data_IF_542553145795
#
_entry.id   IF_542553145795
#
_cell.length_a   1.000
_cell.length_b   1.000
_cell.length_c   1.000
_cell.angle_alpha   90.00
_cell.angle_beta   90.00
_cell.angle_gamma   90.00
#
_symmetry.space_group_name_H-M   'P 1'
#
loop_
_entity.id
_entity.type
_entity.pdbx_description
1 polymer ?
#
# COMPACT_ATOMS: atom_id res chain seq x y z
N UNK A 1 19.66 6.57 27.16
CA UNK A 1 18.24 5.48 26.94
C UNK A 1 18.49 4.73 26.00
N UNK A 2 19.12 4.58 25.20
CA UNK A 2 19.97 3.22 24.13
C UNK A 2 20.08 2.22 24.69
N UNK A 3 21.11 2.84 26.11
CA UNK A 3 21.46 1.28 26.96
C UNK A 3 20.68 0.53 27.75
N UNK A 4 19.59 1.68 28.40
CA UNK A 4 19.04 0.94 28.63
C UNK A 4 17.52 -0.07 28.23
N UNK A 5 17.32 -0.13 26.58
CA UNK A 5 16.36 -0.73 25.77
C UNK A 5 17.27 -1.65 25.68
N UNK A 6 18.62 -1.86 25.83
CA UNK A 6 19.41 -2.50 24.92
C UNK A 6 19.50 -4.03 26.37
N UNK A 7 19.57 -3.36 27.45
CA UNK A 7 19.76 -4.02 28.65
C UNK A 7 18.01 -4.63 28.72
N UNK A 8 17.05 -3.82 28.49
CA UNK A 8 15.78 -4.62 29.44
C UNK A 8 15.51 -6.17 27.70
N UNK A 9 15.94 -5.60 26.75
CA UNK A 9 15.70 -6.55 25.33
C UNK A 9 16.69 -7.87 25.49
N UNK A 10 18.15 -7.67 26.47
CA UNK A 10 18.80 -8.98 27.24
C UNK A 10 18.13 -9.40 28.20
N UNK A 11 17.40 -8.70 29.12
CA UNK A 11 16.82 -9.52 30.00
C UNK A 11 15.26 -10.40 29.75
N UNK A 12 14.84 -9.50 28.45
CA UNK A 12 13.53 -10.13 27.42
C UNK A 12 13.96 -11.63 27.43
N UNK A 13 14.87 -11.67 26.87
CA UNK A 13 15.64 -12.83 25.62
C UNK A 13 16.15 -14.21 26.65
N UNK A 14 16.50 -13.28 28.29
CA UNK A 14 16.95 -14.62 28.97
C UNK A 14 16.41 -15.64 29.64
N UNK A 15 14.81 -15.42 29.98
CA UNK A 15 13.83 -15.35 30.21
C UNK A 15 12.35 -16.39 29.56
N UNK A 16 12.92 -16.52 28.47
CA UNK A 16 11.72 -17.33 27.29
C UNK A 16 12.01 -19.24 27.57
N UNK A 17 11.07 -19.86 28.59
CA UNK A 17 11.26 -20.93 28.37
C UNK A 17 10.94 -21.45 27.40
N UNK A 18 11.93 -22.69 26.70
CA UNK A 18 12.16 -23.26 26.01
C UNK A 18 10.90 -24.28 25.75
N UNK A 19 10.23 -24.20 24.64
CA UNK A 19 9.07 -24.55 24.06
C UNK A 19 8.77 -26.28 24.03
N UNK A 20 8.27 -26.60 24.32
CA UNK A 20 7.64 -28.31 24.36
C UNK A 20 7.65 -29.16 23.31
N UNK A 21 7.54 -28.33 21.76
CA UNK A 21 7.51 -28.75 20.14
C UNK A 21 8.57 -28.11 19.52
N UNK A 22 9.11 -28.95 19.06
CA UNK A 22 9.96 -27.94 17.79
C UNK A 22 9.25 -27.08 16.91
N UNK A 23 8.14 -28.23 15.98
CA UNK A 23 7.16 -27.82 15.17
C UNK A 23 6.20 -27.14 15.42
N UNK A 24 6.25 -26.92 16.78
CA UNK A 24 5.08 -25.87 17.44
C UNK A 24 6.22 -24.53 17.53
N UNK A 25 7.42 -24.30 17.88
CA UNK A 25 8.24 -23.39 17.55
C UNK A 25 7.98 -22.73 16.02
N UNK A 26 8.04 -23.51 15.71
CA UNK A 26 8.16 -23.18 13.82
C UNK A 26 7.41 -22.74 13.20
N UNK A 27 6.01 -23.51 13.25
CA UNK A 27 4.68 -23.09 13.51
C UNK A 27 4.22 -21.21 14.09
N UNK A 28 4.82 -21.26 15.29
CA UNK A 28 4.46 -20.17 15.52
C UNK A 28 5.18 -19.26 15.36
N UNK A 29 6.60 -19.38 14.83
CA UNK A 29 7.46 -18.04 14.25
C UNK A 29 7.21 -17.91 12.63
N UNK A 30 6.84 -19.09 12.12
CA UNK A 30 6.06 -18.71 10.17
C UNK A 30 4.82 -17.98 10.78
N UNK A 31 4.14 -18.31 11.57
CA UNK A 31 2.30 -17.52 11.35
C UNK A 31 2.47 -16.72 12.07
N UNK A 32 3.79 -15.93 12.63
CA UNK A 32 4.30 -14.62 13.26
C UNK A 32 4.57 -13.68 12.39
N UNK A 33 5.33 -14.43 11.25
CA UNK A 33 5.94 -13.22 10.11
C UNK A 33 4.58 -13.40 9.13
N UNK A 34 4.41 -14.49 8.65
CA UNK A 34 3.08 -14.37 7.88
C UNK A 34 1.95 -13.46 8.31
N UNK A 35 1.65 -13.65 9.39
CA UNK A 35 0.51 -12.50 9.58
C UNK A 35 0.96 -10.81 9.53
N UNK A 36 2.08 -9.85 9.66
CA UNK A 36 1.92 -9.03 9.11
C UNK A 36 2.23 -8.61 7.42
N UNK A 37 2.44 -10.02 7.09
CA UNK A 37 2.87 -9.88 5.80
C UNK A 37 1.64 -9.43 4.70
N UNK A 38 1.30 -11.06 4.84
CA UNK A 38 -1.03 -11.03 4.73
C UNK A 38 -1.20 -9.64 4.89
N UNK A 39 -1.12 -9.02 5.77
CA UNK A 39 -1.54 -8.05 6.33
C UNK A 39 -1.30 -6.53 5.51
N UNK A 40 -0.37 -6.53 5.48
CA UNK A 40 0.57 -5.45 4.44
C UNK A 40 -0.09 -5.41 3.17
N UNK A 41 -0.02 -6.81 2.44
CA UNK A 41 -0.23 -7.41 0.75
C UNK A 41 -2.33 -6.62 0.69
N UNK A 42 -2.49 -6.99 1.81
CA UNK A 42 -4.30 -7.34 2.02
C UNK A 42 -4.61 -5.28 2.39
N UNK A 43 -4.13 -4.60 3.15
CA UNK A 43 -3.84 -3.35 3.22
C UNK A 43 -3.74 -2.69 1.88
N UNK A 44 -2.53 -3.56 1.18
CA UNK A 44 -2.06 -2.80 -0.05
C UNK A 44 -3.03 -2.92 -1.51
N UNK A 45 -3.58 -3.98 -1.35
CA UNK A 45 -4.60 -4.31 -2.15
C UNK A 45 -6.17 -3.49 -2.40
N UNK A 46 -6.56 -3.20 -0.69
CA UNK A 46 -7.71 -2.88 -0.25
C UNK A 46 -7.59 -0.74 -0.64
N UNK A 47 -6.74 -0.43 -0.51
CA UNK A 47 -6.51 0.22 -0.69
C UNK A 47 -5.54 1.32 -2.08
N UNK A 48 -5.30 0.48 -2.94
CA UNK A 48 -5.06 0.28 -4.12
C UNK A 48 -6.72 0.69 -5.15
N UNK A 49 -7.26 -0.34 -5.03
CA UNK A 49 -8.85 0.05 -5.33
C UNK A 49 -9.40 0.92 -5.19
N UNK A 50 -9.28 1.40 -3.51
CA UNK A 50 -9.62 2.93 -3.33
C UNK A 50 -8.88 4.29 -4.01
N UNK A 51 -7.79 4.29 -4.46
CA UNK A 51 -7.23 5.15 -4.91
C UNK A 51 -7.41 4.91 -6.69
N UNK A 52 -7.53 3.87 -7.33
CA UNK A 52 -7.82 3.93 -8.54
C UNK A 52 -9.85 4.48 -8.67
N UNK A 53 -10.62 4.13 -8.07
CA UNK A 53 -11.75 4.27 -7.81
C UNK A 53 -12.14 5.87 -7.48
N UNK A 54 -11.36 6.58 -7.17
CA UNK A 54 -11.26 8.10 -6.63
C UNK A 54 -10.74 8.69 -7.96
N UNK A 55 -9.41 8.63 -8.74
CA UNK A 55 -8.90 8.65 -9.92
C UNK A 55 -9.65 8.77 -11.06
N UNK A 56 -10.33 8.12 -11.45
CA UNK A 56 -11.86 7.57 -12.26
C UNK A 56 -12.23 8.43 -12.40
N UNK A 57 -13.25 8.81 -11.32
CA UNK A 57 -14.54 9.73 -11.12
C UNK A 57 -13.69 10.93 -10.86
N UNK A 58 -12.61 11.47 -10.27
CA UNK A 58 -12.41 12.90 -10.24
C UNK A 58 -11.52 13.27 -11.66
N UNK A 59 -11.32 12.56 -12.67
CA UNK A 59 -10.54 13.08 -14.00
C UNK A 59 -11.96 12.74 -15.05
N UNK A 60 -12.98 11.81 -14.53
CA UNK A 60 -14.27 12.14 -15.07
C UNK A 60 -14.35 13.01 -15.07
N UNK A 61 -15.43 13.58 -13.66
CA UNK A 61 -15.39 15.09 -13.69
C UNK A 61 -14.78 15.82 -14.28
N UNK A 62 -13.44 16.27 -13.99
CA UNK A 62 -12.57 17.39 -14.49
C UNK A 62 -12.78 17.18 -15.70
N UNK A 63 -13.10 16.54 -16.60
CA UNK A 63 -12.60 15.97 -18.34
C UNK A 63 -14.33 16.77 -18.86
N UNK A 64 -15.21 16.57 -18.21
CA UNK A 64 -16.68 16.92 -18.23
C UNK A 64 -16.73 18.60 -18.04
N UNK A 65 -16.62 19.07 -16.98
CA UNK A 65 -16.54 20.03 -16.50
C UNK A 65 -15.50 21.04 -17.36
N UNK A 66 -14.35 20.77 -18.05
CA UNK A 66 -13.71 21.38 -18.97
C UNK A 66 -14.11 21.33 -20.33
N UNK A 67 -15.14 20.41 -20.60
CA UNK A 67 -15.92 20.33 -22.23
C UNK A 67 -16.84 21.13 -21.87
N UNK A 68 -17.71 21.45 -20.96
CA UNK A 68 -18.77 22.14 -20.75
C UNK A 68 -18.17 23.21 -20.86
N UNK A 69 -17.29 23.93 -20.40
CA UNK A 69 -16.16 25.28 -20.13
C UNK A 69 -16.29 25.59 -21.47
N UNK A 70 -15.97 24.97 -22.29
CA UNK A 70 -15.27 24.79 -23.60
C UNK A 70 -16.66 25.61 -24.28
N UNK A 71 -17.99 24.36 -24.15
CA UNK A 71 -19.03 24.47 -24.75
C UNK A 71 -19.81 26.14 -24.07
N UNK A 72 -19.49 26.85 -23.51
CA UNK A 72 -20.05 27.54 -22.67
C UNK A 72 -19.54 28.92 -23.57
N UNK A 73 -17.87 29.27 -23.62
CA UNK A 73 -17.44 29.92 -24.47
C UNK A 73 -18.08 30.27 -25.79
N UNK A 74 -17.95 28.93 -26.63
CA UNK A 74 -18.49 28.66 -27.82
C UNK A 74 -19.77 29.56 -28.27
N UNK A 75 -20.92 28.90 -27.11
CA UNK A 75 -21.93 29.54 -27.02
C UNK A 75 -22.35 31.06 -26.91
N UNK A 76 -21.45 31.93 -25.85
CA UNK A 76 -21.43 33.29 -25.79
C UNK A 76 -21.46 33.99 -27.13
N UNK A 77 -19.91 33.25 -27.77
CA UNK A 77 -19.23 33.99 -28.63
C UNK A 77 -20.40 33.65 -29.85
N UNK A 78 -21.20 32.63 -29.99
CA UNK A 78 -22.75 33.20 -31.25
C UNK A 78 -22.93 33.89 -30.71
N UNK A 79 -24.25 34.04 -29.00
CA UNK A 79 -24.52 35.37 -28.56
C UNK A 79 -24.00 36.17 -28.82
N UNK A 80 -22.66 36.41 -28.56
CA UNK A 80 -21.86 38.24 -29.58
C UNK A 80 -22.30 38.19 -30.80
N UNK A 81 -21.64 37.74 -31.66
CA UNK A 81 -22.31 37.85 -33.20
C UNK A 81 -23.49 37.76 -33.42
N UNK A 82 -24.50 37.32 -32.89
CA UNK A 82 -26.02 37.57 -33.41
C UNK A 82 -26.53 38.88 -32.94
N UNK A 83 -26.09 38.98 -31.27
CA UNK A 83 -26.33 40.11 -30.30
C UNK A 83 -25.41 41.86 -31.38
N UNK A 84 -24.16 41.67 -31.63
CA UNK A 84 -24.08 42.92 -32.21
C UNK A 84 -24.32 42.83 -33.84
N UNK A 85 -24.90 41.60 -34.81
CA UNK A 85 -25.67 41.93 -35.82
C UNK A 85 -27.04 42.13 -36.24
N UNK A 86 -27.71 41.82 -35.06
CA UNK A 86 -29.25 42.81 -34.58
C UNK A 86 -29.44 44.62 -34.15
N UNK A 87 -27.81 44.60 -33.34
CA UNK A 87 -27.86 45.90 -33.19
C UNK A 87 -27.59 46.33 -34.44
N UNK A 88 -26.88 46.13 -35.51
CA UNK A 88 -26.61 46.95 -37.06
C UNK A 88 -27.89 46.78 -38.10
N UNK A 89 -27.76 45.53 -38.12
CA UNK A 89 -29.15 44.87 -39.25
C UNK A 89 -30.56 44.88 -38.54
N UNK A 90 -31.21 45.57 -38.57
CA UNK A 90 -32.56 46.04 -38.08
C UNK A 90 -33.72 44.46 -38.85
N UNK A 91 -33.09 43.51 -39.01
CA UNK A 91 -33.74 42.34 -39.80
C UNK A 91 -34.19 41.18 -38.34
N UNK A 92 -36.12 41.10 -38.88
CA UNK A 92 -36.53 40.44 -38.17
C UNK A 92 -36.30 38.91 -38.15
N UNK A 93 -35.58 38.44 -39.03
CA UNK A 93 -34.51 36.75 -39.42
C UNK A 93 -33.93 36.69 -38.11
N UNK A 94 -33.28 37.69 -37.60
CA UNK A 94 -32.02 37.71 -36.50
C UNK A 94 -32.47 37.42 -35.18
N UNK A 95 -33.82 37.71 -35.11
CA UNK A 95 -34.21 37.46 -33.97
C UNK A 95 -34.68 36.10 -33.31
N UNK A 96 -35.07 35.65 -34.42
CA UNK A 96 -35.50 34.01 -34.93
C UNK A 96 -34.26 33.30 -34.48
N UNK A 97 -33.40 33.90 -34.94
CA UNK A 97 -32.25 33.36 -34.71
C UNK A 97 -31.07 33.21 -33.27
N UNK A 98 -31.56 34.62 -32.74
CA UNK A 98 -30.99 34.72 -31.30
C UNK A 98 -31.80 33.84 -30.58
N UNK A 99 -32.75 33.64 -30.64
CA UNK A 99 -33.95 32.85 -29.69
C UNK A 99 -33.46 31.33 -29.99
N UNK A 100 -33.01 31.10 -30.91
CA UNK A 100 -32.29 29.22 -30.90
C UNK A 100 -31.06 29.34 -30.45
N UNK A 101 -30.15 30.30 -29.91
CA UNK A 101 -28.91 30.51 -29.02
C UNK A 101 -29.16 30.72 -27.90
N UNK A 102 -29.96 31.97 -27.43
CA UNK A 102 -30.67 31.71 -26.25
C UNK A 102 -31.29 30.40 -25.38
N UNK A 103 -32.05 29.60 -26.18
CA UNK A 103 -32.87 28.57 -25.73
C UNK A 103 -31.62 27.22 -25.70
N UNK A 104 -30.71 27.83 -26.38
CA UNK A 104 -29.20 26.61 -26.72
C UNK A 104 -28.31 27.05 -25.56
N UNK A 105 -28.25 28.33 -25.16
CA UNK A 105 -27.16 28.58 -23.84
C UNK A 105 -27.74 28.17 -22.70
N UNK A 106 -29.20 28.45 -22.30
CA UNK A 106 -30.06 28.21 -21.02
C UNK A 106 -29.77 26.52 -21.26
N UNK A 107 -30.33 25.48 -21.92
CA UNK A 107 -29.88 24.39 -22.27
C UNK A 107 -28.64 24.00 -21.34
N UNK A 108 -27.41 24.34 -21.87
CA UNK A 108 -26.22 24.27 -21.42
C UNK A 108 -26.00 24.54 -19.96
N UNK A 109 -26.44 25.65 -19.60
CA UNK A 109 -26.57 26.16 -17.88
C UNK A 109 -27.68 25.45 -17.06
N UNK A 110 -28.21 24.54 -17.54
CA UNK A 110 -28.96 23.65 -16.84
C UNK A 110 -28.35 22.55 -16.48
N UNK A 111 -27.20 22.06 -18.14
CA UNK A 111 -26.54 20.75 -17.69
C UNK A 111 -25.53 21.21 -16.85
N UNK A 112 -24.71 22.11 -16.85
CA UNK A 112 -23.94 22.52 -15.99
C UNK A 112 -23.87 22.36 -14.51
N UNK A 113 -25.37 23.24 -14.16
CA UNK A 113 -25.82 22.96 -12.96
C UNK A 113 -25.88 21.84 -12.04
N UNK A 114 -26.61 20.41 -13.16
CA UNK A 114 -25.97 19.45 -12.79
C UNK A 114 -24.89 19.10 -12.38
N UNK A 115 -23.90 19.61 -12.23
CA UNK A 115 -22.59 19.27 -11.75
C UNK A 115 -22.15 19.29 -10.50
N UNK A 116 -21.35 18.73 -9.64
CA UNK A 116 -21.12 19.12 -8.36
C UNK A 116 -20.39 20.57 -8.05
N UNK A 117 -21.11 21.74 -8.63
CA UNK A 117 -20.70 22.47 -8.79
C UNK A 117 -20.28 23.35 -7.02
N UNK A 118 -18.82 23.89 -7.18
CA UNK A 118 -18.97 24.82 -5.20
C UNK A 118 -20.20 26.16 -5.20
N UNK A 119 -19.97 26.94 -3.97
CA UNK A 119 -21.40 27.60 -4.03
C UNK A 119 -20.74 29.03 -5.03
N UNK A 120 -19.79 29.18 -5.13
CA UNK A 120 -18.63 29.95 -5.75
C UNK A 120 -19.16 30.25 -7.53
N UNK A 121 -18.94 28.87 -7.93
CA UNK A 121 -19.34 28.59 -9.37
C UNK A 121 -20.66 28.19 -9.59
N UNK A 122 -21.41 28.09 -8.89
CA UNK A 122 -23.41 27.97 -8.83
C UNK A 122 -23.38 29.47 -9.08
N UNK A 123 -23.27 30.61 -8.25
CA UNK A 123 -23.17 31.68 -8.25
C UNK A 123 -22.82 32.47 -9.28
N UNK A 124 -21.61 31.84 -9.79
CA UNK A 124 -21.06 32.43 -10.90
C UNK A 124 -22.08 32.13 -12.17
N UNK A 125 -22.76 31.07 -12.41
CA UNK A 125 -23.15 30.79 -13.45
C UNK A 125 -24.52 30.84 -13.13
N UNK A 126 -25.34 31.88 -12.35
CA UNK A 126 -26.57 32.27 -12.14
C UNK A 126 -26.30 33.44 -12.57
N UNK A 127 -25.30 34.73 -12.12
CA UNK A 127 -25.11 35.63 -12.61
C UNK A 127 -25.07 35.78 -14.42
N UNK A 128 -24.05 34.89 -14.90
CA UNK A 128 -24.03 34.63 -15.89
C UNK A 128 -25.25 34.45 -16.82
N UNK A 129 -26.50 33.57 -16.20
CA UNK A 129 -27.56 33.04 -16.80
C UNK A 129 -28.56 34.57 -16.73
N UNK A 130 -28.53 34.90 -15.53
CA UNK A 130 -29.27 36.15 -15.55
C UNK A 130 -28.90 37.43 -16.91
N UNK A 131 -27.32 37.75 -16.79
CA UNK A 131 -27.04 38.77 -17.77
C UNK A 131 -27.49 38.41 -19.03
N UNK A 132 -27.29 36.96 -19.84
CA UNK A 132 -27.77 36.69 -20.76
C UNK A 132 -29.42 36.68 -21.08
N UNK A 133 -29.94 36.22 -19.92
CA UNK A 133 -32.11 36.69 -19.83
C UNK A 133 -31.88 38.54 -19.97
N UNK A 134 -31.15 38.86 -19.56
CA UNK A 134 -31.38 40.41 -19.42
C UNK A 134 -31.37 40.99 -20.71
N UNK A 135 -30.20 40.48 -21.57
CA UNK A 135 -29.86 40.85 -22.70
C UNK A 135 -30.79 40.50 -23.67
N UNK A 136 -31.50 39.41 -23.69
CA UNK A 136 -32.90 38.76 -24.57
C UNK A 136 -33.54 39.52 -24.17
N UNK A 137 -34.01 40.22 -23.38
CA UNK A 137 -35.46 40.84 -23.24
C UNK A 137 -35.11 42.42 -23.08
N UNK A 138 -33.78 42.72 -23.75
CA UNK A 138 -33.29 44.03 -24.27
C UNK A 138 -33.81 44.09 -26.32
N UNK A 139 -33.61 42.76 -26.65
CA UNK A 139 -32.89 42.42 -27.96
C UNK A 139 -34.31 42.27 -28.81
N UNK A 140 -35.84 41.82 -27.37
CA UNK A 140 -36.90 41.21 -28.31
C UNK A 140 -37.97 41.99 -27.47
N UNK A 141 -37.85 42.81 -26.45
CA UNK A 141 -38.73 43.72 -25.72
C UNK A 141 -38.94 44.72 -26.46
N UNK A 142 -37.84 45.35 -27.39
CA UNK A 142 -38.29 46.74 -27.22
C UNK A 142 -38.64 46.80 -28.88
N UNK A 143 -39.77 47.66 -29.09
CA UNK A 143 -39.92 47.93 -30.66
C UNK A 143 -38.84 49.12 -31.75
N UNK A 144 -37.68 48.29 -32.04
CA UNK A 144 -37.26 48.36 -32.88
C UNK A 144 -36.68 50.00 -33.25
N UNK A 145 -36.55 50.85 -31.99
CA UNK A 145 -36.49 52.38 -32.19
C UNK A 145 -35.04 52.34 -31.91
N UNK A 146 -34.30 52.37 -32.80
CA UNK A 146 -32.61 52.79 -32.52
C UNK A 146 -31.69 51.38 -31.43
N UNK A 147 -31.96 50.58 -31.31
CA UNK A 147 -31.38 49.63 -30.17
C UNK A 147 -29.56 50.48 -30.03
N UNK A 148 -29.55 51.43 -28.90
CA UNK A 148 -28.17 51.44 -28.30
C UNK A 148 -27.01 50.55 -28.49
N UNK A 149 -25.93 50.45 -29.56
CA UNK A 149 -25.15 49.84 -29.67
C UNK A 149 -24.34 50.05 -28.83
N UNK A 150 -24.25 50.77 -27.68
CA UNK A 150 -23.16 51.06 -26.17
C UNK A 150 -24.44 50.16 -25.29
N UNK A 151 -25.50 50.23 -24.93
CA UNK A 151 -25.56 49.65 -24.12
C UNK A 151 -25.98 48.27 -24.19
N UNK A 152 -25.93 47.50 -25.68
CA UNK A 152 -25.80 45.91 -25.54
C UNK A 152 -24.48 45.61 -25.77
N UNK A 153 -23.13 46.44 -26.13
CA UNK A 153 -21.71 46.04 -25.60
C UNK A 153 -22.11 46.33 -24.12
N UNK A 154 -21.90 46.79 -23.69
CA UNK A 154 -21.45 47.26 -21.94
C UNK A 154 -22.34 45.43 -21.22
N UNK A 155 -23.56 45.15 -22.40
CA UNK A 155 -24.08 44.27 -21.36
C UNK A 155 -23.47 42.86 -21.36
N UNK A 156 -22.89 42.96 -23.22
CA UNK A 156 -22.20 41.79 -23.12
C UNK A 156 -21.09 41.78 -22.27
N UNK A 157 -20.12 42.75 -22.37
CA UNK A 157 -18.68 42.62 -21.88
C UNK A 157 -18.78 42.06 -20.25
N UNK A 158 -20.58 42.55 -19.54
CA UNK A 158 -21.04 41.71 -18.06
C UNK A 158 -20.73 40.16 -18.74
N UNK A 159 -21.83 39.82 -19.50
CA UNK A 159 -21.50 38.60 -19.80
C UNK A 159 -20.68 37.64 -20.22
N UNK A 160 -19.69 38.48 -20.57
CA UNK A 160 -18.05 37.77 -21.21
C UNK A 160 -17.40 37.44 -19.74
N UNK A 161 -17.29 38.65 -18.66
CA UNK A 161 -16.80 38.70 -17.86
C UNK A 161 -17.59 37.54 -16.87
N UNK A 162 -18.68 37.51 -16.25
CA UNK A 162 -19.27 36.78 -15.65
C UNK A 162 -19.02 35.09 -16.32
N UNK A 163 -18.79 34.96 -17.45
CA UNK A 163 -18.24 33.36 -18.33
C UNK A 163 -17.14 33.28 -17.82
N UNK A 164 -16.08 34.27 -17.89
CA UNK A 164 -14.46 33.86 -17.18
C UNK A 164 -14.76 33.64 -15.83
N UNK A 165 -15.31 34.31 -15.07
CA UNK A 165 -15.49 34.14 -13.88
C UNK A 165 -15.80 32.13 -13.77
N UNK A 166 -16.45 31.86 -14.59
CA UNK A 166 -17.60 30.34 -14.28
C UNK A 166 -16.15 29.38 -14.73
N UNK A 167 -14.98 30.11 -15.56
CA UNK A 167 -14.23 29.58 -16.66
C UNK A 167 -12.36 29.71 -15.81
N UNK A 168 -12.54 30.63 -15.01
CA UNK A 168 -11.04 30.86 -14.23
C UNK A 168 -11.43 30.13 -12.56
N UNK A 169 -12.73 29.45 -12.06
CA UNK A 169 -12.82 28.72 -11.43
C UNK A 169 -12.40 27.21 -11.72
N UNK A 170 -12.91 26.89 -12.48
CA UNK A 170 -13.07 25.79 -13.18
C UNK A 170 -11.61 24.89 -13.62
N UNK A 171 -10.53 26.03 -14.12
CA UNK A 171 -8.90 25.43 -14.31
C UNK A 171 -8.58 25.28 -12.86
N UNK A 172 -8.76 26.23 -11.85
CA UNK A 172 -8.08 25.80 -10.47
C UNK A 172 -8.54 24.68 -9.56
N UNK A 173 -9.57 23.96 -10.45
CA UNK A 173 -9.79 22.42 -9.73
C UNK A 173 -9.28 21.71 -10.30
N UNK A 174 -8.66 21.72 -11.90
CA UNK A 174 -7.60 21.05 -12.15
C UNK A 174 -6.31 21.00 -12.22
N UNK A 175 -5.64 22.08 -11.46
CA UNK A 175 -4.50 22.23 -10.39
C UNK A 175 -4.91 21.80 -8.85
N UNK A 176 -5.43 22.13 -8.48
CA UNK A 176 -6.08 21.47 -6.68
C UNK A 176 -6.27 19.82 -6.64
N UNK A 177 -6.64 18.92 -7.83
CA UNK A 177 -7.44 17.87 -7.94
C UNK A 177 -6.05 17.04 -8.16
N UNK A 178 -5.04 17.60 -9.00
CA UNK A 178 -3.64 16.91 -9.37
C UNK A 178 -3.20 16.68 -8.48
N UNK A 179 -2.75 18.08 -7.75
CA UNK A 179 -1.92 18.45 -5.97
C UNK A 179 -2.50 17.16 -5.15
N UNK A 180 -4.11 17.19 -4.98
CA UNK A 180 -4.36 16.21 -3.93
C UNK A 180 -4.48 14.67 -4.11
N UNK A 181 -3.91 14.45 -5.60
CA UNK A 181 -3.51 13.06 -5.69
C UNK A 181 -2.51 12.91 -5.32
N UNK A 182 -1.25 14.28 -5.63
CA UNK A 182 -0.17 13.86 -5.37
C UNK A 182 0.17 13.52 -3.97
N UNK A 183 -0.07 14.47 -2.82
CA UNK A 183 0.22 14.80 -1.39
C UNK A 183 -0.41 13.21 -0.79
N UNK A 184 -1.66 12.66 -1.43
CA UNK A 184 -1.99 11.59 -0.22
C UNK A 184 -1.07 10.43 -1.75
N UNK A 185 -0.57 10.07 -2.63
CA UNK A 185 0.26 9.53 -3.11
C UNK A 185 1.26 9.06 -1.98
N UNK A 186 1.99 10.25 -1.86
CA UNK A 186 3.28 10.09 -0.86
C UNK A 186 2.54 9.66 0.80
N UNK A 187 1.73 10.02 1.36
CA UNK A 187 1.23 9.43 2.49
C UNK A 187 1.26 8.10 2.64
N UNK A 188 0.58 7.24 0.97
CA UNK A 188 0.51 6.15 1.30
C UNK A 188 1.82 5.63 0.96
N UNK A 189 2.79 6.16 0.17
CA UNK A 189 4.16 5.61 0.15
C UNK A 189 4.68 5.67 1.52
N UNK A 190 4.56 6.75 2.44
CA UNK A 190 5.42 6.70 3.37
C UNK A 190 4.69 5.68 4.62
N UNK A 191 4.09 5.41 4.35
CA UNK A 191 3.09 4.33 4.89
C UNK A 191 3.30 2.68 4.61
N UNK A 192 3.88 2.54 3.44
CA UNK A 192 3.89 1.22 2.72
C UNK A 192 5.75 1.03 3.15
N UNK A 193 6.27 2.19 3.33
CA UNK A 193 7.82 2.39 3.15
C UNK A 193 7.85 1.88 4.85
N UNK A 194 7.30 2.48 5.99
CA UNK A 194 7.82 1.70 7.15
C UNK A 194 7.33 0.86 8.10
N UNK A 195 5.64 0.05 7.22
CA UNK A 195 5.31 -1.10 7.16
C UNK A 195 6.18 -2.43 6.79
N UNK A 196 6.70 -2.15 5.32
CA UNK A 196 7.71 -3.18 4.79
C UNK A 196 9.30 -2.82 6.19
N UNK A 197 9.48 -1.87 6.65
CA UNK A 197 10.99 -2.00 7.00
C UNK A 197 10.42 -2.57 8.59
N UNK A 198 9.28 -2.52 9.14
CA UNK A 198 9.18 -3.21 9.87
C UNK A 198 8.93 -4.88 9.65
N UNK A 199 8.34 -5.26 9.11
CA UNK A 199 8.21 -6.59 8.49
C UNK A 199 9.46 -6.90 8.63
N UNK A 200 10.42 -6.24 7.83
CA UNK A 200 11.88 -7.04 7.48
C UNK A 200 12.48 -6.87 9.13
N UNK A 201 11.96 -5.98 9.81
CA UNK A 201 13.10 -6.59 11.14
C UNK A 201 12.03 -7.55 12.12
N UNK A 202 11.23 -7.57 12.02
CA UNK A 202 9.95 -8.54 12.44
C UNK A 202 10.81 -9.83 11.89
N UNK A 203 11.01 -10.18 10.88
CA UNK A 203 11.23 -10.96 10.07
C UNK A 203 12.73 -11.39 10.14
N UNK A 204 13.38 -10.88 10.35
CA UNK A 204 15.34 -10.67 10.36
C UNK A 204 15.45 -11.18 12.30
N UNK A 205 14.82 -10.53 13.03
CA UNK A 205 14.65 -10.75 14.18
C UNK A 205 14.13 -12.80 14.63
N UNK A 206 13.25 -12.74 13.94
CA UNK A 206 12.53 -14.20 14.13
C UNK A 206 13.75 -14.87 13.56
N UNK A 207 14.30 -14.75 12.42
CA UNK A 207 15.14 -15.38 11.47
C UNK A 207 16.28 -15.56 12.57
N UNK A 208 17.02 -14.89 12.89
CA UNK A 208 18.22 -14.67 14.06
C UNK A 208 17.78 -15.23 15.40
N UNK A 209 16.52 -15.64 15.96
CA UNK A 209 16.20 -16.18 16.88
C UNK A 209 15.81 -18.08 16.49
N UNK A 210 15.65 -18.12 15.47
CA UNK A 210 15.22 -19.41 14.85
C UNK A 210 17.07 -19.69 15.18
N UNK A 211 17.78 -19.39 13.90
CA UNK A 211 19.38 -19.59 13.97
C UNK A 211 19.62 -20.60 15.46
N UNK A 212 19.44 -19.51 16.32
CA UNK A 212 20.44 -19.74 18.11
C UNK A 212 18.74 -20.82 18.69
N UNK A 213 18.09 -20.99 18.25
CA UNK A 213 17.28 -21.92 18.75
C UNK A 213 16.76 -23.78 18.51
N UNK A 214 17.69 -23.67 17.02
CA UNK A 214 17.62 -24.56 16.59
C UNK A 214 18.73 -24.82 15.52
N UNK A 215 19.65 -23.89 14.96
CA UNK A 215 20.69 -24.65 14.18
C UNK A 215 22.02 -24.81 15.11
N UNK A 216 21.70 -24.12 16.45
CA UNK A 216 23.05 -24.16 17.60
C UNK A 216 22.58 -25.87 18.17
N UNK A 217 21.74 -26.12 18.33
CA UNK A 217 21.21 -27.75 18.88
C UNK A 217 22.08 -28.70 18.33
N UNK A 218 21.24 -28.59 16.92
CA UNK A 218 21.39 -29.35 15.84
C UNK A 218 22.65 -29.63 15.38
N UNK A 219 23.70 -28.60 15.54
CA UNK A 219 25.38 -28.47 15.42
C UNK A 219 25.50 -29.19 16.95
N UNK A 220 25.15 -29.42 18.31
CA UNK A 220 25.66 -30.08 18.73
C UNK A 220 25.57 -31.19 18.83
N UNK A 221 24.00 -31.81 18.12
CA UNK A 221 23.79 -32.91 17.47
C UNK A 221 24.69 -34.14 16.86
N UNK A 222 25.04 -33.12 16.11
CA UNK A 222 25.94 -33.46 14.64
C UNK A 222 27.31 -33.69 15.53
N UNK A 223 28.05 -32.83 16.33
CA UNK A 223 28.99 -32.98 17.17
C UNK A 223 29.10 -34.09 17.96
N UNK A 224 28.11 -34.56 18.58
CA UNK A 224 27.82 -35.91 19.71
C UNK A 224 27.96 -37.43 18.78
N UNK A 225 27.23 -37.21 17.46
CA UNK A 225 27.12 -38.39 16.37
C UNK A 225 28.64 -38.61 15.88
N UNK A 226 29.45 -37.78 15.60
CA UNK A 226 30.81 -37.18 15.03
C UNK A 226 31.49 -38.65 16.16
N UNK A 227 31.33 -37.70 17.27
CA UNK A 227 32.00 -38.47 18.76
C UNK A 227 31.98 -39.85 18.75
N UNK A 228 30.73 -40.46 18.95
CA UNK A 228 30.36 -41.66 18.83
C UNK A 228 31.11 -41.99 17.30
N UNK A 229 30.92 -41.96 16.57
CA UNK A 229 31.93 -42.26 15.44
C UNK A 229 33.11 -42.85 15.35
N UNK A 230 33.65 -41.65 16.64
CA UNK A 230 35.62 -41.60 16.67
C UNK A 230 35.75 -42.62 17.91
N UNK A 231 34.58 -43.27 18.08
CA UNK A 231 34.81 -44.34 19.39
C UNK A 231 35.41 -43.75 20.93
N UNK A 232 35.05 -41.98 20.84
CA UNK A 232 35.39 -41.49 22.27
C UNK A 232 34.23 -41.50 23.05
N UNK A 233 33.80 -42.52 24.06
CA UNK A 233 32.56 -42.79 24.69
C UNK A 233 33.06 -41.64 25.96
N UNK A 234 34.14 -41.12 26.58
CA UNK A 234 34.52 -40.72 27.62
C UNK A 234 33.65 -39.60 28.05
N UNK A 235 33.13 -38.56 27.11
CA UNK A 235 32.44 -37.49 27.62
C UNK A 235 31.11 -37.50 27.61
N UNK A 236 30.12 -37.35 28.32
CA UNK A 236 28.57 -37.08 28.54
C UNK A 236 28.03 -36.51 27.63
N UNK A 237 26.73 -37.02 26.81
CA UNK A 237 26.41 -35.93 25.49
C UNK A 237 24.92 -35.45 26.28
N UNK A 238 24.88 -33.71 26.20
CA UNK A 238 24.39 -33.05 26.62
C UNK A 238 23.37 -31.76 25.46
N UNK A 239 22.34 -31.87 25.11
CA UNK A 239 22.32 -30.95 24.00
C UNK A 239 20.97 -30.36 24.70
N UNK A 240 20.88 -28.92 24.45
CA UNK A 240 20.18 -27.79 24.66
C UNK A 240 19.04 -27.75 23.75
N UNK A 241 18.25 -27.02 24.41
CA UNK A 241 16.79 -26.99 23.39
C UNK A 241 15.58 -27.30 23.29
N UNK A 242 14.36 -27.23 22.25
CA UNK A 242 12.96 -27.70 22.58
C UNK A 242 13.27 -29.18 23.39
N UNK A 243 12.25 -29.68 24.05
CA UNK A 243 12.22 -31.03 24.90
C UNK A 243 12.28 -32.26 23.92
N UNK A 244 11.69 -31.92 22.58
CA UNK A 244 12.19 -33.09 21.07
C UNK A 244 13.21 -33.28 20.91
N UNK A 245 14.59 -32.18 21.32
CA UNK A 245 15.67 -32.45 20.78
C UNK A 245 16.67 -32.37 22.40
N UNK A 246 16.28 -32.06 23.53
CA UNK A 246 16.76 -32.91 24.52
C UNK A 246 16.81 -34.26 25.03
N UNK A 247 15.46 -34.70 24.16
CA UNK A 247 14.87 -36.53 23.90
C UNK A 247 15.24 -36.67 23.75
N UNK A 248 16.08 -36.65 22.11
CA UNK A 248 17.35 -37.19 21.27
C UNK A 248 18.47 -37.22 21.63
N UNK A 249 19.04 -35.98 22.60
CA UNK A 249 20.54 -35.71 23.26
C UNK A 249 20.43 -37.02 24.32
N UNK A 250 19.32 -36.88 24.78
CA UNK A 250 19.37 -38.87 26.52
C UNK A 250 19.19 -39.74 25.57
N UNK A 251 18.69 -39.75 24.54
CA UNK A 251 19.31 -41.27 23.57
C UNK A 251 20.23 -41.54 23.04
N UNK A 252 20.76 -40.37 22.73
CA UNK A 252 22.22 -40.65 22.34
C UNK A 252 23.42 -40.55 23.34
N UNK A 253 23.31 -40.04 24.14
CA UNK A 253 24.22 -40.42 25.61
C UNK A 253 23.56 -41.96 26.22
N UNK A 254 22.41 -42.65 25.87
CA UNK A 254 22.02 -43.72 25.92
C UNK A 254 22.84 -44.63 25.59
N UNK A 255 22.91 -44.30 24.30
CA UNK A 255 23.54 -45.10 22.93
C UNK A 255 24.96 -45.30 23.70
N UNK A 256 25.31 -43.99 24.00
CA UNK A 256 26.72 -43.82 24.17
C UNK A 256 27.54 -44.87 25.10
N UNK A 257 26.85 -44.84 26.21
CA UNK A 257 27.30 -45.42 27.37
C UNK A 257 27.06 -47.15 27.19
N UNK A 258 25.92 -47.76 26.24
CA UNK A 258 25.62 -48.71 25.75
C UNK A 258 26.58 -49.05 25.26
N UNK A 259 27.55 -48.39 23.76
CA UNK A 259 28.55 -48.61 22.83
C UNK A 259 30.15 -49.05 24.24
N UNK A 260 30.33 -48.39 25.18
CA UNK A 260 31.11 -48.06 25.99
C UNK A 260 31.25 -49.40 27.03
N UNK A 261 29.99 -50.04 27.59
CA UNK A 261 29.94 -50.91 27.95
C UNK A 261 30.31 -52.14 27.22
N UNK A 262 29.98 -52.37 25.69
CA UNK A 262 29.99 -53.60 24.65
C UNK A 262 32.05 -53.29 24.53
N UNK A 263 32.23 -52.47 24.10
CA UNK A 263 33.11 -52.19 23.99
C UNK A 263 34.51 -52.63 25.26
N UNK A 264 34.23 -52.09 26.39
CA UNK A 264 35.35 -52.81 27.91
C UNK A 264 35.20 -54.55 27.43
N UNK A 265 33.49 -54.74 27.68
CA UNK A 265 33.67 -56.24 27.44
C UNK A 265 34.49 -57.02 26.12
N UNK A 266 34.12 -56.52 25.06
CA UNK A 266 35.37 -56.81 23.93
C UNK A 266 36.72 -56.99 24.49
N UNK A 267 37.30 -56.04 25.07
CA UNK A 267 38.95 -55.64 25.43
C UNK A 267 38.82 -56.85 26.18
N UNK A 268 38.13 -56.67 27.70
CA UNK A 268 37.68 -58.22 28.60
C UNK A 268 38.41 -59.27 28.18
N UNK A 269 37.09 -59.79 27.32
CA UNK A 269 37.05 -61.24 26.52
C UNK A 269 38.68 -61.20 25.54
N UNK A 270 39.06 -60.49 24.64
CA UNK A 270 40.29 -60.30 23.74
C UNK A 270 41.32 -60.52 25.04
N UNK A 271 41.61 -59.90 26.12
CA UNK A 271 42.51 -60.42 26.90
C UNK A 271 42.36 -62.12 27.51
N UNK A 272 41.37 -62.27 28.08
CA UNK A 272 41.10 -63.54 28.92
C UNK A 272 41.55 -64.57 27.33
N UNK A 273 40.96 -64.30 26.50
CA UNK A 273 41.74 -65.25 25.30
C UNK A 273 42.72 -65.10 25.11
N UNK A 274 43.46 -64.10 24.90
CA UNK A 274 44.92 -64.20 24.98
C UNK A 274 45.46 -64.89 25.94
N UNK A 275 45.28 -64.43 27.27
CA UNK A 275 45.79 -65.30 28.74
C UNK A 275 45.85 -66.61 28.47
N UNK A 276 44.31 -66.89 28.02
CA UNK A 276 44.21 -68.86 27.77
C UNK A 276 45.68 -69.35 26.68
N UNK A 277 45.27 -68.72 25.55
CA UNK A 277 46.02 -68.97 24.75
C UNK A 277 48.01 -68.73 24.81
N UNK A 278 48.16 -68.22 25.56
CA UNK A 278 49.46 -67.86 26.08
C UNK A 278 50.29 -68.98 27.12
N UNK A 279 49.17 -69.97 27.66
CA UNK A 279 49.22 -70.57 28.65
C UNK A 279 49.78 -72.31 28.19
N UNK A 280 49.30 -72.68 27.30
CA UNK A 280 49.59 -74.17 26.72
C UNK A 280 50.56 -73.95 25.42
N UNK A 281 51.30 -72.56 24.99
CA UNK A 281 51.77 -72.69 23.85
C UNK A 281 53.40 -72.89 24.83
N UNK A 282 53.51 -72.80 25.66
CA UNK A 282 54.81 -73.09 26.75
C UNK A 282 54.77 -74.67 26.95
N UNK A 283 54.03 -75.32 26.60
CA UNK A 283 53.65 -76.80 26.70
C UNK A 283 54.00 -77.65 25.84
N UNK A 284 54.08 -77.17 24.65
CA UNK A 284 54.80 -77.51 23.53
C UNK A 284 56.13 -77.19 22.53
N UNK A 285 56.93 -76.73 23.95
CA UNK A 285 57.82 -76.49 23.31
C UNK A 285 59.30 -76.87 24.47
N UNK A 286 58.84 -78.10 24.98
CA UNK A 286 59.62 -79.55 25.45
C UNK A 286 59.12 -80.75 24.97
#
# INVERSE_FOLDING_TARGET
>A
MLEAAKAAAKSAAAALPYPRSFLGLLLTGFTLVMLPLVGALVYSAWNTERLAGLSRSAVFNASQAARASRSLVDRIAAIERVAQQMAVLNDPELAVDYARVHRSFKQLAEEIAQLPLDDSQAAALNRTAEQEQSLYDLLTEQPRRRLDTKAVSTRMDGLIESAREVLAINNRIVDREVHRLSLKAEQVQRGLIVLVFLSTAVALTIALALTRYIARPISEIDGAIRQLGGADFSKPIAVRGPEDLRYLGRRLDWLRRRLDEFETQKNRFLRHVSHELKTPLTALRE
#
